data_IF_483350747989
#
_entry.id   IF_483350747989
#
_cell.length_a   1.000
_cell.length_b   1.000
_cell.length_c   1.000
_cell.angle_alpha   90.00
_cell.angle_beta   90.00
_cell.angle_gamma   90.00
#
_symmetry.space_group_name_H-M   'P 1'
#
loop_
_entity.id
_entity.type
_entity.pdbx_description
1 polymer ?
#
# COMPACT_ATOMS: atom_id res chain seq x y z
N UNK A 1 20.21 9.22 -6.79
CA UNK A 1 19.99 8.70 -5.47
C UNK A 1 19.16 10.02 -4.66
N UNK A 2 18.41 9.70 -3.52
CA UNK A 2 17.64 10.82 -3.00
C UNK A 2 17.82 10.54 -1.29
N UNK A 3 18.02 11.63 -0.97
CA UNK A 3 18.75 11.29 0.67
C UNK A 3 18.16 12.00 1.62
N UNK A 4 16.60 12.54 1.21
CA UNK A 4 16.14 13.30 1.90
C UNK A 4 14.02 12.94 1.61
N UNK A 5 13.33 12.71 2.14
CA UNK A 5 12.13 11.79 1.83
C UNK A 5 10.95 13.44 1.69
N UNK A 6 11.07 14.61 1.86
CA UNK A 6 10.87 15.87 1.90
C UNK A 6 11.14 16.38 0.92
N UNK A 7 11.02 16.05 -0.56
CA UNK A 7 11.87 17.08 -1.60
C UNK A 7 10.23 17.86 -2.76
N UNK A 8 10.44 18.87 -2.97
CA UNK A 8 9.43 19.69 -2.84
C UNK A 8 8.17 19.04 -3.34
N UNK A 9 8.13 17.97 -4.50
CA UNK A 9 7.07 17.42 -5.13
C UNK A 9 7.49 15.95 -4.89
N UNK A 10 6.32 15.07 -4.87
CA UNK A 10 6.86 13.69 -4.74
C UNK A 10 7.38 13.58 -6.49
N UNK A 11 8.48 12.73 -5.90
CA UNK A 11 9.01 11.90 -7.36
C UNK A 11 9.43 10.83 -7.15
N UNK A 12 8.55 10.57 -8.54
CA UNK A 12 8.08 9.06 -8.80
C UNK A 12 8.82 8.49 -9.44
N UNK A 13 8.76 6.98 -9.76
CA UNK A 13 9.33 5.68 -10.49
C UNK A 13 7.86 5.54 -10.88
N UNK A 14 8.14 4.91 -12.32
CA UNK A 14 6.60 4.63 -13.15
C UNK A 14 7.42 2.84 -13.22
N UNK A 15 6.97 1.84 -12.81
CA UNK A 15 7.47 0.13 -13.01
C UNK A 15 6.50 -0.35 -13.47
N UNK A 16 6.34 -0.89 -15.14
CA UNK A 16 5.20 -1.33 -16.01
C UNK A 16 5.91 -2.12 -16.80
N UNK A 17 6.12 -3.80 -16.35
CA UNK A 17 7.00 -4.22 -17.51
C UNK A 17 5.91 -4.80 -18.73
N UNK A 18 4.42 -4.61 -18.16
CA UNK A 18 3.85 -5.62 -19.22
C UNK A 18 2.36 -5.53 -18.59
N UNK A 19 1.57 -6.26 -18.15
CA UNK A 19 0.01 -6.27 -18.00
C UNK A 19 -0.28 -5.32 -16.71
N UNK A 20 0.82 -5.51 -15.55
CA UNK A 20 0.95 -4.69 -14.60
C UNK A 20 1.78 -3.77 -14.14
N UNK A 21 1.40 -2.78 -13.53
CA UNK A 21 1.93 -1.45 -13.69
C UNK A 21 1.96 -0.84 -12.54
N UNK A 22 3.15 -0.36 -11.60
CA UNK A 22 2.84 0.57 -10.34
C UNK A 22 3.82 2.09 -10.37
N UNK A 23 3.07 3.21 -9.69
CA UNK A 23 3.75 4.16 -9.59
C UNK A 23 4.17 4.49 -7.75
N UNK A 24 5.76 4.76 -7.65
CA UNK A 24 5.95 4.50 -6.19
C UNK A 24 6.61 6.07 -6.12
N UNK A 25 6.45 6.83 -4.93
CA UNK A 25 7.08 8.14 -5.25
C UNK A 25 8.14 7.76 -4.10
N UNK A 26 9.35 9.15 -4.19
CA UNK A 26 10.16 8.40 -3.40
C UNK A 26 10.03 8.04 -1.98
N UNK A 27 9.22 8.87 -1.19
CA UNK A 27 8.59 8.76 0.15
C UNK A 27 7.68 7.23 0.04
N UNK A 28 7.38 6.30 -0.52
CA UNK A 28 6.61 5.37 -0.65
C UNK A 28 5.25 5.08 -0.74
N UNK A 29 4.72 5.98 -1.16
CA UNK A 29 3.25 6.59 -1.52
C UNK A 29 3.10 6.05 -3.09
N UNK A 30 2.00 5.35 -3.50
CA UNK A 30 1.83 4.61 -5.15
C UNK A 30 0.56 3.98 -5.29
N UNK A 31 0.18 3.69 -6.30
CA UNK A 31 -0.58 2.96 -6.59
C UNK A 31 -0.61 2.14 -7.27
N UNK A 32 -1.45 1.18 -8.04
CA UNK A 32 -1.14 0.18 -9.32
C UNK A 32 -2.06 -0.08 -9.97
N UNK A 33 -2.35 -0.49 -11.00
CA UNK A 33 -3.26 -0.60 -12.17
C UNK A 33 -2.61 -1.62 -12.79
N UNK A 34 -3.72 -2.44 -13.72
CA UNK A 34 -3.51 -3.76 -14.38
C UNK A 34 -4.29 -3.84 -16.20
N UNK A 35 -3.46 -3.87 -17.14
CA UNK A 35 -4.16 -3.42 -18.28
C UNK A 35 -4.00 -1.71 -19.14
N UNK A 36 -4.92 -0.70 -17.91
CA UNK A 36 -5.06 0.17 -18.09
C UNK A 36 -5.59 1.20 -16.95
N UNK A 37 -4.70 2.46 -16.56
CA UNK A 37 -4.40 3.01 -15.27
C UNK A 37 -5.95 3.97 -15.38
N UNK A 38 -6.93 4.39 -16.48
CA UNK A 38 -7.85 4.49 -16.12
C UNK A 38 -8.78 3.48 -15.56
N UNK A 39 -9.18 2.71 -16.85
CA UNK A 39 -10.43 1.29 -16.18
C UNK A 39 -9.95 1.00 -15.13
N UNK A 40 -8.81 0.14 -15.08
CA UNK A 40 -8.84 -0.86 -14.12
C UNK A 40 -7.47 -0.64 -13.06
N UNK A 41 -7.34 0.29 -12.48
CA UNK A 41 -6.55 0.20 -10.77
C UNK A 41 -7.08 -1.02 -10.09
N UNK A 42 -5.60 -1.28 -9.83
CA UNK A 42 -5.97 -1.89 -8.18
C UNK A 42 -5.94 -1.33 -7.42
N UNK A 43 -5.16 -0.39 -6.82
CA UNK A 43 -4.98 0.54 -5.36
C UNK A 43 -5.84 1.86 -5.73
N UNK A 44 -6.47 2.19 -4.67
CA UNK A 44 -6.63 3.55 -4.60
C UNK A 44 -5.77 4.37 -5.37
N UNK A 45 -6.39 5.75 -6.05
CA UNK A 45 -5.32 7.19 -6.36
C UNK A 45 -6.38 8.05 -6.30
N UNK A 46 -5.63 9.07 -6.11
CA UNK A 46 -6.31 10.43 -5.75
C UNK A 46 -4.89 11.59 -6.45
N UNK A 47 -5.86 12.34 -7.14
CA UNK A 47 -5.37 13.46 -7.64
C UNK A 47 -4.98 14.66 -6.75
N UNK A 48 -4.32 14.38 -5.78
CA UNK A 48 -3.88 15.61 -5.22
C UNK A 48 -2.49 15.97 -5.64
N UNK A 49 -2.13 17.62 -6.01
CA UNK A 49 -0.90 18.27 -6.01
C UNK A 49 -0.27 18.79 -4.69
N UNK A 50 -0.64 18.74 -3.57
CA UNK A 50 -0.24 19.02 -2.54
C UNK A 50 0.70 17.68 -1.70
N UNK A 51 -0.44 16.50 -1.82
CA UNK A 51 -0.35 15.46 -0.95
C UNK A 51 0.29 14.60 -1.52
N UNK A 52 0.72 13.64 -1.08
CA UNK A 52 1.57 12.54 -1.52
C UNK A 52 0.56 11.05 -0.69
N UNK A 53 -0.57 10.93 -0.97
CA UNK A 53 -1.38 9.84 -0.15
C UNK A 53 -1.83 8.81 -0.76
N UNK A 54 -1.36 8.05 -1.55
CA UNK A 54 -1.65 6.96 -3.25
C UNK A 54 -2.45 5.80 -2.62
N UNK A 55 -1.85 5.48 -0.88
CA UNK A 55 -2.86 4.15 -0.44
C UNK A 55 -2.33 2.96 0.06
N UNK A 56 -0.88 3.06 -0.03
CA UNK A 56 -0.03 1.52 0.00
C UNK A 56 0.79 2.25 0.97
N UNK A 57 1.02 1.14 2.26
CA UNK A 57 1.70 1.83 2.96
C UNK A 57 2.45 0.55 3.86
N UNK A 58 3.58 0.55 4.60
CA UNK A 58 4.56 -0.21 5.71
C UNK A 58 4.58 0.56 6.58
N UNK A 59 4.14 0.38 7.85
CA UNK A 59 4.13 0.39 9.14
C UNK A 59 4.88 -0.80 10.03
N UNK A 60 5.94 0.12 10.74
CA UNK A 60 6.38 -0.53 12.10
C UNK A 60 6.20 -0.22 13.02
N UNK A 61 6.21 -0.85 14.35
CA UNK A 61 5.88 -0.53 15.65
C UNK A 61 6.76 -1.22 16.35
N UNK A 62 7.39 -0.71 17.38
CA UNK A 62 7.94 -1.31 18.98
C UNK A 62 7.33 -1.50 19.76
N UNK A 63 6.90 -2.49 19.71
CA UNK A 63 5.62 -3.33 20.81
C UNK A 63 5.98 -2.79 22.20
N UNK A 64 7.23 -3.03 22.64
CA UNK A 64 7.95 -2.40 23.79
C UNK A 64 7.88 -0.76 24.44
N UNK A 65 7.78 -0.21 23.33
CA UNK A 65 7.66 1.12 23.48
C UNK A 65 6.58 1.89 23.09
N UNK A 66 5.90 1.47 22.59
CA UNK A 66 4.30 1.74 21.80
C UNK A 66 4.31 2.67 20.31
N UNK A 67 6.05 3.08 19.84
CA UNK A 67 6.28 3.97 19.22
C UNK A 67 6.41 3.25 17.37
N UNK A 68 5.99 3.99 16.62
CA UNK A 68 5.41 3.28 15.25
C UNK A 68 5.61 4.26 14.18
N UNK A 69 6.53 3.91 13.24
CA UNK A 69 7.21 4.76 12.10
C UNK A 69 6.43 4.09 10.52
N UNK A 70 6.73 4.60 9.80
CA UNK A 70 6.79 4.30 8.21
C UNK A 70 8.44 3.71 7.64
N UNK A 71 8.13 2.84 7.23
CA UNK A 71 9.11 2.19 6.68
C UNK A 71 9.88 2.72 5.42
N UNK A 72 8.79 3.89 4.67
CA UNK A 72 9.05 4.54 3.41
C UNK A 72 8.82 6.11 3.91
N UNK A 73 9.08 6.38 4.94
CA UNK A 73 8.30 8.02 5.56
C UNK A 73 6.99 8.22 5.53
N UNK A 74 6.20 8.20 4.14
CA UNK A 74 4.43 8.27 4.26
C UNK A 74 4.14 7.13 4.90
N UNK A 75 2.91 6.68 5.35
CA UNK A 75 2.16 8.09 5.68
C UNK A 75 2.93 8.77 7.04
N UNK A 76 3.25 8.59 8.00
CA UNK A 76 3.37 8.90 9.30
C UNK A 76 4.25 9.98 9.44
N UNK A 77 4.99 10.10 8.48
CA UNK A 77 6.52 11.53 7.79
C UNK A 77 7.08 11.35 9.58
N UNK A 78 7.15 10.70 10.09
CA UNK A 78 8.32 10.77 11.52
C UNK A 78 9.73 11.04 10.50
N UNK A 79 10.74 11.83 10.97
CA UNK A 79 11.66 11.92 10.57
C UNK A 79 12.84 10.97 10.99
N UNK A 80 12.99 10.30 9.84
CA UNK A 80 14.39 9.41 9.79
C UNK A 80 15.70 9.62 10.13
N UNK A 81 16.44 8.88 11.12
CA UNK A 81 17.84 9.18 11.29
C UNK A 81 18.46 9.06 9.92
N UNK A 82 18.27 8.16 8.67
CA UNK A 82 18.97 7.93 7.79
C UNK A 82 17.69 7.85 7.11
N UNK A 83 17.90 8.33 5.76
CA UNK A 83 17.35 8.05 4.61
C UNK A 83 17.68 7.78 3.03
N UNK A 84 17.60 6.94 2.43
CA UNK A 84 17.65 7.05 1.11
C UNK A 84 16.28 6.38 0.43
N UNK A 85 16.32 6.95 -0.76
CA UNK A 85 15.76 6.30 -2.11
C UNK A 85 16.15 6.12 -3.22
N UNK A 86 16.08 4.86 -3.80
CA UNK A 86 17.21 4.89 -5.18
C UNK A 86 15.67 4.33 -5.96
N UNK A 87 14.73 4.93 -7.01
CA UNK A 87 14.31 4.61 -8.37
C UNK A 87 15.85 4.08 -9.17
N UNK A 88 15.27 2.88 -9.37
CA UNK A 88 16.48 2.08 -10.50
C UNK A 88 14.81 1.52 -11.64
N UNK A 89 15.73 0.92 -13.19
CA UNK A 89 14.79 0.40 -13.80
C UNK A 89 14.33 -0.62 -13.59
N UNK A 90 13.18 -0.72 -13.51
CA UNK A 90 11.91 -1.99 -13.23
C UNK A 90 11.95 -1.77 -11.74
N UNK A 91 12.47 -1.42 -10.70
CA UNK A 91 12.11 -1.42 -9.34
C UNK A 91 12.30 -0.07 -8.58
N UNK A 92 12.54 0.22 -7.10
CA UNK A 92 12.69 1.00 -6.32
C UNK A 92 13.16 0.47 -4.70
N UNK A 93 13.74 0.92 -4.29
CA UNK A 93 14.50 0.65 -2.78
C UNK A 93 14.59 2.13 -2.09
N UNK A 94 13.60 1.73 -0.89
CA UNK A 94 13.99 2.72 0.03
C UNK A 94 14.14 2.14 1.28
N UNK A 95 15.37 3.24 1.79
CA UNK A 95 16.53 2.43 2.79
C UNK A 95 16.44 3.31 4.32
N UNK A 96 15.79 3.22 5.11
CA UNK A 96 15.80 4.25 6.44
C UNK A 96 16.08 3.89 8.00
N UNK A 97 16.51 4.54 8.67
CA UNK A 97 16.94 4.03 9.84
C UNK A 97 16.04 5.10 10.67
N UNK A 98 15.22 4.31 11.94
CA UNK A 98 14.72 4.81 12.63
C UNK A 98 14.41 4.03 13.86
N UNK A 99 14.80 4.40 15.20
CA UNK A 99 15.21 4.01 16.22
C UNK A 99 16.16 2.55 16.65
N UNK A 100 16.96 3.25 15.88
CA UNK A 100 17.99 2.14 15.65
C UNK A 100 17.26 0.49 14.78
N UNK A 101 16.23 0.45 14.11
CA UNK A 101 15.86 -0.19 13.49
C UNK A 101 16.04 0.38 11.68
N UNK A 102 17.45 -0.42 11.68
CA UNK A 102 17.44 -0.06 9.70
C UNK A 102 16.26 -1.00 9.25
N UNK A 103 15.59 -0.29 8.05
CA UNK A 103 14.32 -1.26 7.49
C UNK A 103 15.17 -0.91 5.31
N UNK A 104 14.73 -1.54 4.86
CA UNK A 104 15.18 -1.92 3.82
C UNK A 104 14.40 -2.11 2.53
N UNK A 105 13.06 -1.23 1.87
CA UNK A 105 11.97 -1.79 1.34
C UNK A 105 11.82 -1.40 -0.14
N UNK A 106 11.93 -2.66 -0.90
CA UNK A 106 12.28 -2.62 -2.33
C UNK A 106 10.92 -3.14 -2.84
N UNK A 107 10.33 -2.46 -3.69
CA UNK A 107 9.05 -2.74 -4.48
C UNK A 107 9.36 -2.84 -6.01
N UNK A 108 8.96 -3.76 -6.56
CA UNK A 108 9.14 -3.86 -8.22
C UNK A 108 8.13 -4.72 -8.98
N UNK A 109 7.68 -5.08 -9.93
CA UNK A 109 7.00 -5.91 -10.83
C UNK A 109 7.58 -6.75 -11.45
N UNK A 110 7.99 -8.10 -11.18
CA UNK A 110 8.53 -9.64 -12.05
C UNK A 110 7.84 -9.30 -13.30
N UNK A 111 9.13 -9.47 -14.57
CA UNK A 111 8.21 -10.15 -15.48
C UNK A 111 7.53 -10.73 -15.56
N UNK A 112 6.03 -10.33 -16.53
CA UNK A 112 4.91 -11.63 -17.20
C UNK A 112 4.29 -11.64 -15.90
N UNK A 113 4.58 -11.38 -14.94
CA UNK A 113 3.65 -11.99 -13.93
C UNK A 113 2.14 -10.57 -13.16
N UNK A 114 1.05 -10.87 -13.31
CA UNK A 114 0.70 -9.63 -12.75
C UNK A 114 0.13 -9.06 -11.12
N UNK A 115 1.37 -8.76 -11.04
CA UNK A 115 1.52 -8.72 -9.62
C UNK A 115 2.27 -7.62 -9.25
N UNK A 116 2.63 -7.30 -8.13
CA UNK A 116 4.14 -6.29 -7.56
C UNK A 116 4.50 -7.42 -6.53
N UNK A 117 5.77 -6.85 -6.15
CA UNK A 117 6.47 -7.82 -5.17
C UNK A 117 7.13 -6.58 -4.02
N UNK A 118 6.26 -6.80 -2.88
CA UNK A 118 7.10 -6.05 -1.95
C UNK A 118 8.11 -6.59 -0.75
N UNK A 119 9.64 -6.76 -1.38
CA UNK A 119 10.52 -6.82 -0.56
C UNK A 119 10.92 -6.33 0.96
N UNK A 120 10.83 -6.92 2.03
CA UNK A 120 11.33 -5.95 3.49
C UNK A 120 12.06 -6.82 4.12
N UNK A 121 13.47 -6.24 4.18
CA UNK A 121 14.39 -6.33 5.22
C UNK A 121 14.23 -5.31 6.37
N UNK A 122 14.61 -6.53 7.41
CA UNK A 122 14.77 -5.59 8.73
C UNK A 122 16.37 -5.73 9.58
N UNK A 123 16.62 -5.16 10.08
CA UNK A 123 17.63 -5.36 10.95
C UNK A 123 17.79 -4.25 12.19
N UNK A 124 17.73 -4.86 13.29
CA UNK A 124 17.87 -4.61 14.53
C UNK A 124 19.80 -4.10 14.70
N UNK A 125 19.42 -2.70 15.19
CA UNK A 125 21.09 -2.21 15.55
C UNK A 125 21.54 -1.52 17.07
N UNK A 126 20.13 -1.86 17.63
CA UNK A 126 20.29 -1.70 19.10
C UNK A 126 21.24 -3.06 19.86
N UNK A 127 21.66 -2.42 20.65
CA UNK A 127 22.43 -3.58 21.82
C UNK A 127 20.89 -4.53 22.27
N UNK A 128 20.17 -4.34 22.51
CA UNK A 128 18.90 -4.90 22.62
C UNK A 128 18.12 -5.86 21.72
N UNK A 129 17.18 -6.77 22.16
CA UNK A 129 16.33 -7.57 21.90
C UNK A 129 14.85 -6.98 21.77
N UNK A 130 14.64 -6.23 20.46
CA UNK A 130 13.54 -5.27 20.14
C UNK A 130 12.03 -6.67 19.69
N UNK A 131 11.12 -6.19 20.35
CA UNK A 131 9.72 -6.61 19.56
C UNK A 131 8.93 -5.96 18.40
N UNK A 132 9.12 -6.23 17.17
CA UNK A 132 8.30 -5.36 16.51
C UNK A 132 7.38 -6.30 15.98
N UNK A 133 6.34 -5.30 15.38
CA UNK A 133 5.22 -5.50 14.64
C UNK A 133 5.09 -5.18 13.33
N UNK A 134 5.05 -5.59 11.68
CA UNK A 134 4.85 -5.20 10.71
C UNK A 134 3.51 -4.86 10.57
N UNK A 135 2.80 -4.00 9.67
CA UNK A 135 1.76 -3.86 9.47
C UNK A 135 1.79 -3.47 8.19
N UNK A 136 1.25 -4.14 6.93
CA UNK A 136 0.96 -3.46 5.60
C UNK A 136 -0.58 -3.09 5.52
N UNK A 137 -0.94 -1.87 5.04
CA UNK A 137 -2.11 -0.88 4.19
C UNK A 137 -2.15 -1.07 3.14
N UNK A 138 -3.01 -0.98 2.73
CA UNK A 138 -3.61 -0.67 1.10
C UNK A 138 -5.23 -0.08 1.08
N UNK A 139 -5.37 0.68 0.24
CA UNK A 139 -6.72 0.48 0.05
C UNK A 139 -7.41 0.17 -1.56
N UNK A 140 -8.55 -1.16 -1.80
CA UNK A 140 -8.40 -1.39 -2.90
C UNK A 140 -9.38 -0.15 -4.19
N UNK A 141 -9.35 -0.35 -5.04
CA UNK A 141 -10.10 0.84 -5.99
C UNK A 141 -10.80 -1.01 -6.49
N UNK A 142 -10.00 -1.56 -7.55
CA UNK A 142 -10.75 -2.41 -8.57
C UNK A 142 -11.24 -2.17 -9.84
N UNK A 143 -10.93 -1.42 -10.94
CA UNK A 143 -11.79 -0.74 -12.25
C UNK A 143 -11.39 0.97 -12.11
N UNK A 144 -12.38 1.55 -12.56
CA UNK A 144 -12.29 2.53 -13.19
C UNK A 144 -11.65 4.21 -12.03
N UNK A 145 -11.26 5.19 -13.07
CA UNK A 145 -10.70 6.17 -12.16
C UNK A 145 -11.68 7.29 -12.21
N UNK A 146 -12.77 6.75 -13.20
CA UNK A 146 -13.39 8.24 -13.76
C UNK A 146 -14.79 7.96 -12.78
N UNK A 147 -15.41 6.70 -12.07
CA UNK A 147 -16.57 6.24 -11.35
C UNK A 147 -17.28 8.04 -10.38
N UNK A 148 -17.93 8.43 -11.38
CA UNK A 148 -18.70 9.65 -10.97
C UNK A 148 -19.27 9.79 -9.86
N UNK A 149 -19.54 8.68 -9.45
CA UNK A 149 -19.93 8.53 -7.65
C UNK A 149 -18.84 7.78 -7.08
N UNK A 150 -17.48 8.24 -7.17
CA UNK A 150 -16.26 7.32 -6.49
C UNK A 150 -16.72 7.06 -4.77
N UNK A 151 -17.32 7.29 -4.19
CA UNK A 151 -18.03 6.50 -3.11
C UNK A 151 -19.17 5.35 -2.81
N UNK A 152 -19.52 5.28 -4.02
CA UNK A 152 -20.84 4.51 -3.96
C UNK A 152 -20.41 3.35 -4.52
N UNK A 153 -19.04 3.45 -5.90
CA UNK A 153 -18.63 2.30 -5.71
C UNK A 153 -17.51 1.40 -5.07
N UNK A 154 -16.93 2.04 -3.85
CA UNK A 154 -16.54 1.50 -2.89
C UNK A 154 -17.54 -0.21 -1.79
N UNK A 155 -18.90 0.49 -1.91
CA UNK A 155 -19.71 -0.12 -1.53
C UNK A 155 -20.38 -1.82 -1.91
N UNK A 156 -19.06 -1.99 -3.38
CA UNK A 156 -19.49 -3.20 -4.09
C UNK A 156 -17.96 -3.72 -4.18
N UNK A 157 -17.01 -3.38 -3.37
CA UNK A 157 -15.89 -3.82 -3.29
C UNK A 157 -16.00 -5.13 -1.85
N UNK A 158 -15.80 -6.32 -2.20
CA UNK A 158 -15.92 -7.90 -1.30
C UNK A 158 -14.72 -8.13 -0.81
N UNK A 159 -14.16 -8.46 0.51
CA UNK A 159 -12.89 -8.70 0.70
C UNK A 159 -12.98 -10.13 1.57
N UNK A 160 -12.54 -11.04 1.67
CA UNK A 160 -12.17 -12.03 2.52
C UNK A 160 -11.06 -12.41 2.93
N UNK A 161 -10.35 -12.97 3.83
CA UNK A 161 -8.73 -13.64 4.31
C UNK A 161 -9.04 -15.43 4.40
N UNK A 162 -8.15 -15.17 3.35
CA UNK A 162 -8.20 -17.19 3.41
C UNK A 162 -6.99 -17.80 4.17
N UNK A 163 -7.07 -18.04 4.99
CA UNK A 163 -6.54 -18.67 6.28
C UNK A 163 -5.39 -19.52 5.74
N UNK A 164 -5.57 -20.25 5.07
CA UNK A 164 -4.72 -21.04 4.03
C UNK A 164 -3.51 -20.83 3.27
N UNK A 165 -3.97 -19.70 2.63
CA UNK A 165 -3.19 -18.86 1.49
C UNK A 165 -2.48 -17.97 2.25
N UNK A 166 -2.76 -17.51 3.39
CA UNK A 166 -2.57 -15.99 3.96
C UNK A 166 -2.64 -14.88 3.03
N UNK A 167 -3.55 -14.79 2.62
CA UNK A 167 -3.75 -13.87 1.62
C UNK A 167 -5.75 -13.16 2.04
N UNK A 168 -5.47 -11.81 1.99
CA UNK A 168 -6.47 -11.23 1.80
C UNK A 168 -6.89 -10.95 0.44
N UNK A 169 -8.10 -11.58 0.04
CA UNK A 169 -8.72 -11.62 -1.18
C UNK A 169 -9.89 -10.01 -1.70
N UNK A 170 -10.29 -9.82 -3.07
CA UNK A 170 -11.12 -8.71 -2.86
C UNK A 170 -11.47 -9.05 -4.63
N UNK A 171 -12.81 -8.72 -4.24
CA UNK A 171 -13.70 -8.66 -6.06
C UNK A 171 -14.29 -7.20 -5.52
N UNK A 172 -14.76 -7.22 -6.99
CA UNK A 172 -15.70 -5.73 -7.33
C UNK A 172 -17.02 -6.61 -8.08
N UNK A 173 -18.61 -6.27 -7.69
CA UNK A 173 -19.16 -6.39 -8.07
C UNK A 173 -20.13 -5.28 -9.14
N UNK A 174 -19.03 -4.23 -9.26
CA UNK A 174 -19.38 -3.12 -10.06
C UNK A 174 -18.09 -2.71 -11.11
N UNK A 175 -18.11 -3.11 -12.00
CA UNK A 175 -16.95 -2.32 -12.96
C UNK A 175 -17.73 -1.93 -14.01
N UNK A 176 -18.01 -0.24 -14.10
CA UNK A 176 -18.47 0.04 -15.51
C UNK A 176 -17.53 0.75 -16.45
N UNK A 177 -17.02 -0.26 -17.20
CA UNK A 177 -16.58 -0.02 -18.37
C UNK A 177 -17.96 0.37 -19.78
N UNK A 178 -17.60 1.15 -20.12
CA UNK A 178 -18.92 1.96 -21.53
C UNK A 178 -18.30 1.20 -22.39
N UNK A 179 -19.24 0.38 -23.14
CA UNK A 179 -19.26 0.04 -24.76
C UNK A 179 -19.52 1.30 -25.67
N UNK A 180 -19.05 1.06 -26.32
CA UNK A 180 -19.11 1.76 -27.74
C UNK A 180 -20.70 2.48 -28.07
N UNK A 181 -21.62 1.08 -27.47
CA UNK A 181 -23.35 1.53 -27.83
C UNK A 181 -23.53 1.92 -26.39
N UNK A 182 -23.13 2.26 -25.68
CA UNK A 182 -23.77 2.84 -24.45
C UNK A 182 -24.44 2.31 -23.35
N UNK A 183 -24.30 0.93 -23.36
CA UNK A 183 -24.79 -0.26 -22.22
C UNK A 183 -23.71 -0.08 -21.65
N UNK A 184 -24.25 0.76 -20.02
CA UNK A 184 -23.61 0.44 -19.15
C UNK A 184 -24.59 -0.34 -18.03
N UNK A 185 -24.22 -1.80 -18.16
CA UNK A 185 -25.00 -2.24 -17.17
C UNK A 185 -23.48 -3.30 -16.36
N UNK A 186 -23.94 -2.84 -15.04
CA UNK A 186 -23.34 -3.43 -13.93
C UNK A 186 -22.75 -5.15 -14.09
N UNK A 187 -21.59 -5.08 -14.20
CA UNK A 187 -20.72 -6.10 -14.79
C UNK A 187 -20.19 -6.42 -13.33
N UNK A 188 -20.04 -7.53 -12.54
CA UNK A 188 -18.39 -8.07 -11.81
C UNK A 188 -17.32 -7.64 -12.58
N UNK A 189 -16.51 -7.39 -11.62
CA UNK A 189 -14.89 -7.24 -12.30
C UNK A 189 -14.61 -8.76 -12.24
N UNK A 190 -13.85 -8.46 -13.71
CA UNK A 190 -13.74 -9.93 -13.79
C UNK A 190 -12.42 -10.54 -13.51
N UNK A 191 -11.97 -10.31 -12.01
CA UNK A 191 -10.55 -10.06 -11.72
C UNK A 191 -10.93 -10.02 -9.95
N UNK A 192 -9.56 -11.33 -9.70
CA UNK A 192 -9.71 -11.51 -8.22
C UNK A 192 -8.25 -10.80 -7.88
N UNK A 193 -8.16 -9.99 -6.63
CA UNK A 193 -6.98 -9.14 -6.62
C UNK A 193 -7.12 -9.96 -4.73
N UNK A 194 -5.47 -9.83 -4.83
CA UNK A 194 -5.02 -10.22 -3.47
C UNK A 194 -4.06 -9.55 -2.53
N UNK A 195 -3.05 -9.51 -1.60
CA UNK A 195 -2.88 -9.10 -0.88
C UNK A 195 -2.05 -10.55 0.20
N UNK A 196 -0.73 -10.25 -0.43
CA UNK A 196 -0.25 -12.11 0.67
C UNK A 196 1.19 -11.37 1.35
N UNK A 197 1.74 -12.65 1.95
CA UNK A 197 2.63 -11.90 2.80
C UNK A 197 3.33 -13.48 2.91
N UNK A 198 4.41 -13.37 2.34
CA UNK A 198 5.54 -14.78 3.03
C UNK A 198 5.42 -15.28 4.17
N UNK A 199 5.85 -14.73 5.25
CA UNK A 199 5.40 -14.60 6.57
C UNK A 199 4.02 -14.78 6.99
N UNK A 200 3.05 -15.95 7.93
CA UNK A 200 1.85 -16.08 8.04
C UNK A 200 1.82 -14.60 9.43
N UNK A 201 0.78 -13.91 8.39
CA UNK A 201 0.58 -12.50 9.54
C UNK A 201 -0.20 -13.03 10.61
N UNK A 202 -0.18 -12.54 11.64
CA UNK A 202 -0.20 -12.69 13.76
C UNK A 202 -1.89 -12.76 12.97
N UNK A 203 -2.14 -11.37 12.43
CA UNK A 203 -3.86 -10.87 12.35
C UNK A 203 -3.72 -10.29 10.81
N UNK A 204 -5.03 -9.50 10.39
CA UNK A 204 -5.61 -9.44 9.66
C UNK A 204 -7.08 -8.23 9.80
N UNK A 205 -6.67 -6.97 8.72
CA UNK A 205 -8.11 -6.46 9.28
C UNK A 205 -8.11 -5.99 7.63
N UNK A 206 -9.70 -6.45 7.33
CA UNK A 206 -10.13 -6.24 5.88
C UNK A 206 -11.33 -4.80 6.07
N UNK A 207 -11.54 -4.48 7.08
CA UNK A 207 -11.99 -3.02 6.87
C UNK A 207 -11.55 -1.51 7.82
N UNK A 208 -11.79 -0.67 6.87
CA UNK A 208 -10.67 0.55 7.08
C UNK A 208 -10.92 1.52 7.90
N UNK A 209 -12.25 1.53 9.07
CA UNK A 209 -12.67 1.72 10.28
C UNK A 209 -11.97 1.14 11.28
N UNK A 210 -11.94 -0.40 10.83
CA UNK A 210 -10.90 -1.22 11.78
C UNK A 210 -9.69 -0.66 12.00
N UNK A 211 -8.78 -0.47 10.51
CA UNK A 211 -7.59 -0.20 10.94
C UNK A 211 -7.43 1.20 10.73
N UNK A 212 -7.67 2.22 10.82
CA UNK A 212 -7.90 3.59 11.28
C UNK A 212 -8.03 4.05 12.56
N UNK A 213 -9.70 3.43 12.69
CA UNK A 213 -10.59 3.95 14.30
C UNK A 213 -10.84 5.39 14.01
N UNK A 214 -12.66 5.31 14.59
CA UNK A 214 -13.03 6.15 14.44
C UNK A 214 -12.60 7.71 14.40
N UNK A 215 -12.54 8.48 12.94
CA UNK A 215 -11.84 9.73 12.84
C UNK A 215 -10.03 9.95 12.83
N UNK A 216 -10.06 8.57 12.92
CA UNK A 216 -8.57 8.13 12.72
C UNK A 216 -8.08 8.57 11.34
N UNK A 217 -6.61 8.62 10.94
CA UNK A 217 -5.91 9.14 9.86
C UNK A 217 -4.84 7.77 9.44
N UNK A 218 -4.27 7.80 8.39
CA UNK A 218 -3.01 7.16 7.74
C UNK A 218 -2.04 7.61 8.73
N UNK A 219 -1.59 8.82 8.73
CA UNK A 219 -0.75 9.12 9.84
C UNK A 219 -0.34 8.94 11.01
N UNK A 220 -1.65 8.56 11.95
CA UNK A 220 -1.88 8.28 13.17
C UNK A 220 -3.02 6.79 13.62
N UNK A 221 -3.28 5.62 12.59
CA UNK A 221 -4.02 4.69 12.50
C UNK A 221 -4.23 4.01 13.91
N UNK A 222 -5.22 4.11 14.72
CA UNK A 222 -6.06 3.26 16.04
C UNK A 222 -5.29 2.28 16.18
N UNK A 223 -5.42 1.07 15.10
CA UNK A 223 -4.19 -0.47 15.13
C UNK A 223 -3.24 -0.28 15.57
N UNK A 224 -2.31 0.54 15.34
CA UNK A 224 -0.95 0.93 15.85
C UNK A 224 -1.00 1.69 17.34
N UNK A 225 -1.90 2.24 17.95
CA UNK A 225 -1.77 2.99 19.35
C UNK A 225 -2.77 1.86 20.20
N UNK A 226 -2.91 0.88 19.73
CA UNK A 226 -3.66 -0.70 20.40
C UNK A 226 -2.91 -1.42 20.42
N UNK A 227 -2.39 -2.14 22.02
CA UNK A 227 -1.75 -3.34 22.53
C UNK A 227 -2.95 -3.99 21.09
N UNK A 228 -4.01 -4.17 21.27
CA UNK A 228 -4.52 -5.83 20.93
C UNK A 228 -4.72 -5.77 19.26
N UNK A 229 -3.84 -6.67 18.86
CA UNK A 229 -4.57 -7.34 17.45
C UNK A 229 -6.13 -7.42 17.45
N UNK A 230 -6.33 -7.42 16.22
CA UNK A 230 -7.92 -7.77 16.26
C UNK A 230 -7.47 -8.87 15.66
N UNK A 231 -8.83 -9.86 16.28
CA UNK A 231 -8.78 -11.12 15.99
C UNK A 231 -9.51 -11.52 14.60
#
# INVERSE_FOLDING_TARGET
>A
MITRPDTPRPWVNVICPGDYGLVVSQAGSGFSWRSDVKLNMITRWEQDLLKDDWGKYLYLRDNDSGDYWSLAWKPVCKQPESYQCRHGIGYTTINSLNDEISSSFTIFVPPDEPLEIWMVKLRNESSRKRSLSLFSYLEWRLGAVTDSHREFHKIFIETEYMKKESALLASKRLWELGNRQGQQWNMDWKYLAFHSSSIKPNSFVINRESFLGKYGSLESPAILKGGSSPM
#
